data_IF_712905428252
#
_entry.id   IF_712905428252
#
_cell.length_a   1.000
_cell.length_b   1.000
_cell.length_c   1.000
_cell.angle_alpha   90.00
_cell.angle_beta   90.00
_cell.angle_gamma   90.00
#
_symmetry.space_group_name_H-M   'P 1'
#
loop_
_entity.id
_entity.type
_entity.pdbx_description
1 polymer ?
#
# COMPACT_ATOMS: atom_id res chain seq x y z
N UNK A 1 43.66 1.24 -17.50
CA UNK A 1 42.14 0.51 -18.04
C UNK A 1 41.94 -0.39 -17.02
N UNK A 2 40.99 0.09 -16.12
CA UNK A 2 40.55 -0.26 -14.94
C UNK A 2 38.96 -0.78 -15.50
N UNK A 3 38.46 -2.52 -15.61
CA UNK A 3 37.36 -2.24 -15.92
C UNK A 3 36.97 -2.58 -14.46
N UNK A 4 35.59 -1.72 -14.27
CA UNK A 4 35.18 -1.74 -12.89
C UNK A 4 33.50 -2.34 -13.82
N UNK A 5 33.68 -3.32 -12.68
CA UNK A 5 32.49 -4.50 -12.79
C UNK A 5 31.14 -3.84 -12.64
N UNK A 6 30.44 -3.84 -13.82
CA UNK A 6 28.85 -3.40 -13.91
C UNK A 6 28.59 -5.36 -14.01
N UNK A 7 28.47 -4.81 -12.35
CA UNK A 7 27.21 -5.84 -12.19
C UNK A 7 26.20 -5.89 -12.58
N UNK A 8 25.88 -6.14 -13.76
CA UNK A 8 24.53 -5.32 -14.90
C UNK A 8 23.65 -6.74 -14.22
N UNK A 9 22.33 -6.36 -13.64
CA UNK A 9 21.04 -6.78 -12.90
C UNK A 9 20.89 -8.28 -14.01
N UNK A 10 20.74 -9.38 -12.88
CA UNK A 10 20.76 -10.49 -13.64
C UNK A 10 18.94 -10.44 -13.75
N UNK A 11 19.08 -11.21 -15.12
CA UNK A 11 17.89 -11.69 -15.99
C UNK A 11 16.86 -12.71 -15.04
N UNK A 12 16.70 -12.45 -14.08
CA UNK A 12 15.67 -13.11 -13.40
C UNK A 12 14.83 -12.80 -12.50
N UNK A 13 13.44 -12.14 -12.82
CA UNK A 13 12.56 -12.52 -12.40
C UNK A 13 12.37 -10.99 -11.98
N UNK A 14 11.48 -10.27 -12.38
CA UNK A 14 10.89 -8.71 -11.43
C UNK A 14 10.29 -9.14 -10.58
N UNK A 15 10.73 -8.71 -8.99
CA UNK A 15 9.79 -9.93 -8.38
C UNK A 15 7.96 -9.11 -8.86
N UNK A 16 7.22 -9.90 -8.33
CA UNK A 16 6.23 -9.22 -8.51
C UNK A 16 5.99 -7.87 -7.55
N UNK A 17 6.35 -7.40 -7.67
CA UNK A 17 6.60 -6.15 -6.60
C UNK A 17 5.73 -5.77 -5.83
N UNK A 18 4.16 -6.45 -6.38
CA UNK A 18 2.84 -5.66 -5.53
C UNK A 18 1.90 -7.09 -5.44
N UNK A 19 2.77 -8.27 -5.16
CA UNK A 19 1.66 -9.72 -4.92
C UNK A 19 1.51 -9.18 -2.86
N UNK A 20 0.01 -9.64 -2.78
CA UNK A 20 -0.27 -9.42 -1.19
C UNK A 20 -0.76 -10.41 -0.87
N UNK A 21 -0.60 -11.04 0.56
CA UNK A 21 -1.51 -12.08 0.78
C UNK A 21 -3.21 -11.45 1.69
N UNK A 22 -4.00 -11.27 0.77
CA UNK A 22 -5.42 -11.03 1.82
C UNK A 22 -5.56 -12.48 3.03
N UNK A 23 -5.94 -11.96 4.35
CA UNK A 23 -6.34 -13.30 4.88
C UNK A 23 -7.86 -12.51 5.70
N UNK A 24 -8.43 -14.08 5.73
CA UNK A 24 -10.06 -13.52 5.76
C UNK A 24 -10.38 -14.04 7.27
N UNK A 25 -11.34 -13.71 7.25
CA UNK A 25 -11.68 -13.83 9.11
C UNK A 25 -12.09 -15.47 8.73
N UNK A 26 -12.57 -16.24 7.94
CA UNK A 26 -12.91 -17.59 8.10
C UNK A 26 -11.54 -18.62 7.68
N UNK A 27 -10.64 -17.78 8.01
CA UNK A 27 -9.19 -18.54 8.38
C UNK A 27 -8.70 -18.66 6.65
N UNK A 28 -9.70 -18.49 5.69
CA UNK A 28 -9.30 -18.17 4.06
C UNK A 28 -8.13 -17.06 3.71
N UNK A 29 -7.25 -17.21 2.73
CA UNK A 29 -6.26 -16.76 2.24
C UNK A 29 -6.02 -16.84 0.64
N UNK A 30 -5.97 -15.42 0.07
CA UNK A 30 -6.15 -15.27 -1.17
C UNK A 30 -4.72 -14.53 -1.47
N UNK A 31 -4.02 -15.17 -2.02
CA UNK A 31 -3.09 -14.40 -2.65
C UNK A 31 -3.44 -13.07 -4.16
N UNK A 32 -3.24 -11.74 -3.70
CA UNK A 32 -3.84 -10.62 -4.97
C UNK A 32 -2.60 -10.17 -5.46
N UNK A 33 -2.81 -9.67 -6.98
CA UNK A 33 -1.69 -8.57 -7.24
C UNK A 33 -2.23 -7.31 -7.85
N UNK A 34 -1.32 -6.27 -7.15
CA UNK A 34 -1.51 -4.83 -7.49
C UNK A 34 -2.19 -4.29 -6.46
N UNK A 35 -3.06 -4.80 -5.30
CA UNK A 35 -3.49 -4.18 -4.11
C UNK A 35 -2.84 -2.52 -4.05
N UNK A 36 -1.22 -2.74 -4.14
CA UNK A 36 -0.59 -1.70 -2.99
C UNK A 36 -0.48 -0.45 -4.23
N UNK A 37 -0.87 -0.77 -5.55
CA UNK A 37 -0.86 0.06 -6.75
C UNK A 37 -2.15 0.19 -6.40
N UNK A 38 -3.48 -0.08 -6.33
CA UNK A 38 -4.50 0.10 -6.08
C UNK A 38 -4.96 1.64 -4.75
N UNK A 39 -4.32 0.88 -3.73
CA UNK A 39 -4.69 1.59 -2.27
C UNK A 39 -3.84 2.91 -2.64
N UNK A 40 -2.69 2.84 -3.74
CA UNK A 40 -1.96 4.10 -3.74
C UNK A 40 -2.55 4.87 -4.43
N UNK A 41 -3.43 4.61 -5.69
CA UNK A 41 -4.51 5.11 -6.75
C UNK A 41 -4.97 6.42 -5.80
N UNK A 42 -5.65 5.45 -4.53
CA UNK A 42 -7.35 5.79 -3.81
C UNK A 42 -6.67 6.91 -3.18
N UNK A 43 -5.61 6.57 -2.29
CA UNK A 43 -4.66 7.66 -1.16
C UNK A 43 -4.30 8.65 -2.03
N UNK A 44 -3.92 8.45 -3.51
CA UNK A 44 -3.78 9.87 -4.01
C UNK A 44 -4.65 10.98 -4.50
N UNK A 45 -5.87 10.13 -4.85
CA UNK A 45 -7.22 10.59 -4.99
C UNK A 45 -7.86 11.20 -3.71
N UNK A 46 -7.21 10.78 -2.44
CA UNK A 46 -7.91 11.62 -1.13
C UNK A 46 -9.13 10.92 -0.89
N UNK A 47 -9.37 9.87 -1.61
CA UNK A 47 -10.26 8.79 -0.97
C UNK A 47 -10.50 8.32 0.47
N UNK A 48 -11.33 8.96 1.26
CA UNK A 48 -11.70 8.52 2.71
C UNK A 48 -11.53 6.72 2.59
N UNK A 49 -11.42 6.59 3.84
CA UNK A 49 -11.74 5.10 4.12
C UNK A 49 -13.14 4.20 4.57
N UNK A 50 -13.77 4.38 3.66
CA UNK A 50 -15.59 3.96 3.59
C UNK A 50 -15.82 3.22 2.55
N UNK A 51 -17.05 2.29 2.70
CA UNK A 51 -17.49 1.07 2.28
C UNK A 51 -17.52 1.60 0.79
N UNK A 52 -17.55 2.54 0.38
CA UNK A 52 -17.53 3.78 -1.31
C UNK A 52 -16.50 2.61 -1.90
N UNK A 53 -15.41 3.59 -1.06
CA UNK A 53 -13.77 3.13 -1.42
C UNK A 53 -13.71 2.00 -1.54
N UNK A 54 -14.22 0.76 -0.40
CA UNK A 54 -13.48 -0.24 -0.08
C UNK A 54 -14.06 -0.89 -1.63
N UNK A 55 -15.67 -0.57 -1.77
CA UNK A 55 -16.05 -1.40 -3.03
C UNK A 55 -15.52 -1.37 -4.46
N UNK A 56 -14.85 0.23 -4.95
CA UNK A 56 -14.16 1.00 -5.85
C UNK A 56 -12.59 0.33 -6.23
N UNK A 57 -11.59 0.10 -4.38
CA UNK A 57 -11.14 -1.13 -4.42
C UNK A 57 -11.23 -2.58 -5.10
N UNK A 58 -12.39 -3.03 -4.75
CA UNK A 58 -12.52 -4.36 -5.11
C UNK A 58 -13.03 -4.42 -6.31
N UNK A 59 -13.64 -3.98 -6.98
CA UNK A 59 -13.82 -3.68 -8.30
C UNK A 59 -12.70 -3.54 -9.12
N UNK A 60 -11.37 -2.72 -8.58
CA UNK A 60 -10.43 -2.82 -9.66
C UNK A 60 -9.56 -3.84 -9.30
N UNK A 61 -9.71 -4.60 -7.87
CA UNK A 61 -9.21 -5.62 -7.74
C UNK A 61 -9.64 -6.74 -8.90
N UNK A 62 -10.55 -7.05 -9.20
CA UNK A 62 -11.37 -8.38 -9.55
C UNK A 62 -11.09 -7.68 -11.18
N UNK A 63 -10.80 -6.45 -11.66
CA UNK A 63 -9.79 -6.20 -13.09
C UNK A 63 -8.82 -7.48 -13.36
N UNK A 64 -7.85 -7.44 -12.35
CA UNK A 64 -6.80 -7.96 -12.12
C UNK A 64 -6.29 -9.25 -11.72
N UNK A 65 -7.20 -9.93 -11.14
CA UNK A 65 -7.31 -11.42 -10.02
C UNK A 65 -8.69 -11.69 -9.97
N UNK A 66 -8.74 -12.84 -10.33
CA UNK A 66 -10.05 -13.70 -9.71
C UNK A 66 -10.68 -13.59 -8.06
N UNK A 67 -11.60 -12.92 -8.50
CA UNK A 67 -12.95 -12.35 -7.37
C UNK A 67 -14.25 -13.04 -7.68
N UNK A 68 -14.81 -13.91 -7.07
CA UNK A 68 -16.17 -14.25 -7.35
C UNK A 68 -17.05 -13.44 -6.82
N UNK A 69 -18.16 -12.71 -7.22
CA UNK A 69 -19.26 -11.92 -6.81
C UNK A 69 -19.84 -12.05 -5.55
N UNK A 70 -19.57 -13.29 -5.32
CA UNK A 70 -20.03 -13.70 -3.64
C UNK A 70 -19.17 -13.48 -2.74
N UNK A 71 -17.94 -13.60 -3.04
CA UNK A 71 -16.88 -13.02 -2.34
C UNK A 71 -17.02 -11.78 -1.90
N UNK A 72 -17.36 -10.50 -2.91
CA UNK A 72 -17.11 -9.50 -2.86
C UNK A 72 -17.45 -8.66 -1.21
N UNK A 73 -18.13 -9.15 -0.82
CA UNK A 73 -18.57 -8.56 0.39
C UNK A 73 -17.12 -8.87 1.70
N UNK A 74 -16.94 -10.05 1.47
CA UNK A 74 -15.65 -10.48 2.59
C UNK A 74 -14.62 -9.59 1.85
N UNK A 75 -14.03 -9.32 0.41
CA UNK A 75 -13.27 -8.70 0.07
C UNK A 75 -13.36 -7.14 0.59
N UNK A 76 -14.30 -6.93 1.07
CA UNK A 76 -14.33 -5.27 1.09
C UNK A 76 -14.12 -5.43 2.58
N UNK A 77 -14.01 -5.89 3.56
CA UNK A 77 -14.21 -5.63 4.55
C UNK A 77 -12.65 -5.57 4.87
N UNK A 78 -12.11 -6.71 4.27
CA UNK A 78 -10.84 -6.86 4.29
C UNK A 78 -9.29 -6.17 3.08
N UNK A 79 -10.01 -5.35 2.20
CA UNK A 79 -9.33 -4.47 2.02
C UNK A 79 -9.53 -3.08 2.40
N UNK A 80 -10.68 -2.63 3.28
CA UNK A 80 -11.04 -1.44 3.54
C UNK A 80 -9.66 -1.34 4.97
N UNK A 81 -9.23 -2.47 5.80
CA UNK A 81 -8.69 -2.96 6.91
C UNK A 81 -6.81 -2.34 6.47
N UNK A 82 -6.94 -3.22 5.12
CA UNK A 82 -5.79 -2.76 4.48
C UNK A 82 -5.18 -1.31 4.11
N UNK A 83 -6.55 -0.81 3.46
CA UNK A 83 -6.27 0.69 2.84
C UNK A 83 -6.46 1.76 4.47
N UNK A 84 -7.19 1.16 5.32
CA UNK A 84 -6.75 2.17 7.09
C UNK A 84 -4.94 2.02 7.26
N UNK A 85 -4.41 0.63 7.12
CA UNK A 85 -3.09 0.42 7.29
C UNK A 85 -2.49 1.37 6.42
N UNK A 86 -2.94 1.33 4.96
CA UNK A 86 -2.14 2.20 4.10
C UNK A 86 -1.60 3.61 4.59
N UNK A 87 -3.27 4.18 4.36
CA UNK A 87 -2.99 5.59 4.89
C UNK A 87 -2.42 5.70 6.21
N UNK A 88 -2.37 4.76 7.32
CA UNK A 88 -1.75 5.07 8.46
C UNK A 88 0.00 5.09 8.51
N UNK A 89 0.10 3.50 8.05
CA UNK A 89 1.78 3.96 7.37
C UNK A 89 2.34 5.22 6.53
N UNK A 90 1.61 6.03 5.78
CA UNK A 90 1.85 6.85 4.86
C UNK A 90 1.57 8.39 5.82
N UNK A 91 0.66 8.28 6.46
CA UNK A 91 0.69 9.60 7.61
C UNK A 91 2.00 9.27 9.14
N UNK A 92 2.25 8.31 9.26
CA UNK A 92 3.20 8.21 10.13
C UNK A 92 4.53 8.55 9.71
N UNK A 93 5.18 8.38 8.70
CA UNK A 93 6.11 8.92 8.07
C UNK A 93 5.95 10.37 8.16
N UNK A 94 5.73 10.96 8.85
CA UNK A 94 5.26 12.50 9.01
C UNK A 94 6.25 13.30 10.48
N UNK A 95 6.53 12.16 11.17
CA UNK A 95 6.72 12.00 13.04
C UNK A 95 7.83 12.88 13.04
N UNK A 96 9.58 12.73 12.50
CA UNK A 96 10.25 13.76 12.92
C UNK A 96 11.57 14.16 11.90
N UNK A 97 11.24 15.66 11.72
CA UNK A 97 12.01 16.40 11.02
C UNK A 97 11.79 17.51 10.84
N UNK A 98 10.93 17.91 12.06
CA UNK A 98 10.57 19.32 12.77
C UNK A 98 11.16 19.68 13.90
N UNK A 99 12.43 19.84 14.63
CA UNK A 99 12.63 20.50 15.19
C UNK A 99 12.43 21.19 15.72
N UNK A 100 10.98 22.14 16.49
CA UNK A 100 10.71 23.98 17.00
C UNK A 100 11.68 24.57 16.97
N UNK A 101 12.22 25.07 16.15
CA UNK A 101 13.10 26.46 16.51
C UNK A 101 12.60 27.04 18.31
N UNK A 102 13.23 27.16 19.12
CA UNK A 102 13.20 28.07 19.85
C UNK A 102 14.11 28.06 21.43
N UNK A 103 14.89 28.33 20.95
CA UNK A 103 15.40 28.99 22.38
C UNK A 103 16.85 30.49 22.23
N UNK A 104 16.35 31.60 21.49
CA UNK A 104 16.18 32.57 22.90
C UNK A 104 17.96 33.14 23.34
N UNK A 105 17.87 34.62 22.97
CA UNK A 105 19.23 35.14 23.21
C UNK A 105 19.63 35.67 24.21
N UNK A 106 21.07 36.17 24.27
CA UNK A 106 21.79 37.03 25.15
C UNK A 106 23.38 36.61 25.05
N UNK A 107 23.78 37.52 24.60
CA UNK A 107 24.62 38.91 25.13
C UNK A 107 25.95 38.70 25.97
N UNK A 108 26.76 39.23 25.81
CA UNK A 108 27.91 39.02 26.27
C UNK A 108 29.12 39.18 25.25
#
# INVERSE_FOLDING_TARGET
>A
MADRGDAGPCCCGQPVQDFRMLRFPDDGQAGVVGLGAILGEMAAAGKPVAAGTAQVIVEKLAQRNYVPASAHPQYRDVVLREYAAYIERRGGSGGTGRSPVSRDGRGG
#
